data_IF_410572177215
#
_entry.id   IF_410572177215
#
_cell.length_a   1.000
_cell.length_b   1.000
_cell.length_c   1.000
_cell.angle_alpha   90.00
_cell.angle_beta   90.00
_cell.angle_gamma   90.00
#
_symmetry.space_group_name_H-M   'P 1'
#
loop_
_entity.id
_entity.type
_entity.pdbx_description
1 polymer ?
#
# COMPACT_ATOMS: atom_id res chain seq x y z
N UNK A 1 -11.07 -9.78 -2.49
CA UNK A 1 -9.77 -10.34 -1.77
C UNK A 1 -8.78 -9.16 -1.98
N UNK A 2 -7.96 -8.93 -1.76
CA UNK A 2 -7.07 -7.92 -1.94
C UNK A 2 -7.52 -6.57 -1.90
N UNK A 3 -6.30 -5.81 -2.00
CA UNK A 3 -6.57 -4.04 -2.33
C UNK A 3 -7.00 -3.86 -2.94
N UNK A 4 -7.94 -2.70 -3.07
CA UNK A 4 -8.91 -1.98 -3.98
C UNK A 4 -8.64 -0.73 -4.10
N UNK A 5 -7.82 0.06 -5.13
CA UNK A 5 -7.57 1.58 -5.19
C UNK A 5 -8.65 2.78 -5.01
N UNK A 6 -8.57 3.82 -4.28
CA UNK A 6 -9.06 4.71 -4.96
C UNK A 6 -9.69 5.00 -5.71
N UNK A 7 -11.11 5.08 -6.04
CA UNK A 7 -11.87 5.38 -7.08
C UNK A 7 -12.32 4.48 -7.99
N UNK A 8 -11.40 2.91 -7.39
CA UNK A 8 -12.45 1.52 -8.34
C UNK A 8 -13.88 1.58 -7.72
N UNK A 9 -14.51 0.38 -8.59
CA UNK A 9 -15.55 0.36 -8.18
C UNK A 9 -15.59 -0.79 -7.22
N UNK A 10 -14.42 -1.30 -6.86
CA UNK A 10 -14.13 -2.38 -5.75
C UNK A 10 -14.20 -1.31 -4.67
N UNK A 11 -13.52 -0.56 -4.67
CA UNK A 11 -12.99 0.54 -3.33
C UNK A 11 -14.65 1.18 -2.66
N UNK A 12 -15.39 1.82 -3.80
CA UNK A 12 -16.80 1.96 -3.84
C UNK A 12 -17.59 0.82 -3.38
N UNK A 13 -17.65 0.01 -3.61
CA UNK A 13 -18.18 -1.51 -2.87
C UNK A 13 -17.47 -1.88 -1.30
N UNK A 14 -16.42 -1.65 -1.16
CA UNK A 14 -15.90 -2.14 0.01
C UNK A 14 -16.30 -0.88 1.15
N UNK A 15 -16.94 0.47 0.88
CA UNK A 15 -16.46 1.60 1.21
C UNK A 15 -18.81 1.47 1.90
N UNK A 16 -19.28 0.46 1.76
CA UNK A 16 -20.55 0.02 1.84
C UNK A 16 -21.50 1.06 1.38
N UNK A 17 -20.96 1.60 -0.25
CA UNK A 17 -22.41 2.32 -1.39
C UNK A 17 -23.17 1.23 -1.36
N UNK A 18 -24.27 1.95 -1.50
CA UNK A 18 -26.11 1.33 -1.37
C UNK A 18 -26.16 1.29 -2.93
N UNK A 19 -26.03 2.28 -4.28
CA UNK A 19 -25.97 2.27 -5.52
C UNK A 19 -24.72 2.73 -6.25
N UNK A 20 -24.17 1.95 -7.25
CA UNK A 20 -23.01 2.21 -7.82
C UNK A 20 -23.34 1.87 -9.13
N UNK A 21 -22.29 2.47 -10.25
CA UNK A 21 -22.71 2.99 -12.04
C UNK A 21 -22.17 1.73 -12.77
N UNK A 22 -22.79 1.17 -13.28
CA UNK A 22 -22.19 0.15 -14.10
C UNK A 22 -22.99 0.14 -15.39
N UNK A 23 -21.96 0.58 -16.72
CA UNK A 23 -22.13 0.72 -17.79
C UNK A 23 -23.05 2.03 -18.30
N UNK A 24 -23.53 3.02 -17.73
CA UNK A 24 -24.06 4.22 -17.20
C UNK A 24 -25.26 4.01 -16.69
N UNK A 25 -25.49 2.87 -16.25
CA UNK A 25 -26.68 2.37 -15.40
C UNK A 25 -26.50 2.83 -13.78
N UNK A 26 -27.23 2.99 -13.01
CA UNK A 26 -27.49 3.71 -11.89
C UNK A 26 -28.38 2.05 -11.33
N UNK A 27 -27.38 1.42 -10.27
CA UNK A 27 -27.70 -0.03 -9.92
C UNK A 27 -27.52 0.04 -9.00
N UNK A 28 -28.78 -0.27 -7.84
CA UNK A 28 -28.67 -0.83 -6.09
C UNK A 28 -28.03 -1.84 -5.78
N UNK A 29 -27.08 -1.76 -4.89
CA UNK A 29 -26.44 -3.13 -4.26
C UNK A 29 -27.16 -3.73 -3.28
N UNK A 30 -27.63 -4.49 -3.82
CA UNK A 30 -28.24 -5.70 -2.98
C UNK A 30 -27.30 -7.10 -2.52
N UNK A 31 -26.22 -7.03 -2.88
CA UNK A 31 -25.49 -8.28 -2.50
C UNK A 31 -25.10 -7.98 -1.16
N UNK A 32 -24.29 -8.98 -0.10
CA UNK A 32 -23.55 -8.55 0.93
C UNK A 32 -21.89 -8.51 0.68
N UNK A 33 -21.29 -7.01 1.18
CA UNK A 33 -20.11 -7.32 0.67
C UNK A 33 -19.30 -8.30 1.69
N UNK A 34 -18.74 -8.62 1.25
CA UNK A 34 -17.58 -9.51 2.26
C UNK A 34 -16.02 -9.29 2.20
N UNK A 35 -15.45 -8.60 3.28
CA UNK A 35 -13.46 -8.27 2.72
C UNK A 35 -12.94 -9.60 3.19
N UNK A 36 -12.21 -9.94 2.42
CA UNK A 36 -11.19 -11.00 3.02
C UNK A 36 -9.64 -10.34 2.78
N UNK A 37 -8.82 -9.84 4.10
CA UNK A 37 -7.81 -8.97 3.46
C UNK A 37 -6.50 -9.91 3.37
N UNK A 38 -6.55 -10.89 4.00
CA UNK A 38 -5.72 -11.58 4.68
C UNK A 38 -5.42 -12.98 3.28
N UNK A 39 -5.90 -12.73 2.17
CA UNK A 39 -5.09 -13.23 0.65
C UNK A 39 -4.73 -12.26 -0.28
N UNK A 40 -4.32 -11.08 0.39
CA UNK A 40 -3.16 -10.27 -0.36
C UNK A 40 -2.07 -10.57 -1.09
N UNK A 41 -1.51 -11.56 -0.57
CA UNK A 41 -0.21 -11.99 -1.15
C UNK A 41 1.03 -10.97 -0.52
N UNK A 42 0.42 -9.86 -0.19
CA UNK A 42 1.52 -9.09 0.25
C UNK A 42 1.86 -9.32 1.45
N UNK A 43 3.36 -9.06 1.91
CA UNK A 43 3.56 -9.03 2.67
C UNK A 43 2.96 -7.58 4.21
N UNK A 44 2.67 -7.68 5.01
CA UNK A 44 2.29 -6.58 6.20
C UNK A 44 3.68 -6.24 6.78
N UNK A 45 3.12 -5.20 7.76
CA UNK A 45 4.41 -3.73 7.79
C UNK A 45 5.48 -5.03 8.73
N UNK A 46 4.90 -6.05 9.49
CA UNK A 46 5.78 -7.19 10.30
C UNK A 46 6.84 -7.96 9.06
N UNK A 47 6.52 -8.06 8.34
CA UNK A 47 6.82 -9.05 7.11
C UNK A 47 7.85 -8.29 6.85
N UNK A 48 7.30 -7.17 6.24
CA UNK A 48 8.52 -6.05 5.60
C UNK A 48 9.55 -6.08 6.79
N UNK A 49 9.88 -5.62 7.61
CA UNK A 49 10.45 -5.36 8.53
C UNK A 49 11.43 -6.46 8.75
N UNK A 50 11.05 -7.59 8.73
CA UNK A 50 11.86 -9.05 9.10
C UNK A 50 12.68 -9.38 8.26
N UNK A 51 11.93 -8.99 6.82
CA UNK A 51 12.48 -9.12 5.33
C UNK A 51 13.87 -8.34 5.31
N UNK A 52 13.53 -6.76 5.68
CA UNK A 52 14.73 -5.31 5.61
C UNK A 52 15.67 -6.26 6.45
N UNK A 53 15.50 -6.62 7.94
CA UNK A 53 16.72 -6.92 8.92
C UNK A 53 17.82 -7.91 8.66
N UNK A 54 17.43 -8.85 7.52
CA UNK A 54 18.27 -9.43 6.84
C UNK A 54 19.01 -9.34 6.80
N UNK A 55 18.60 -7.82 5.94
CA UNK A 55 20.23 -7.06 5.12
C UNK A 55 21.31 -6.65 6.01
N UNK A 56 22.56 -6.48 5.40
CA UNK A 56 23.37 -5.64 5.76
C UNK A 56 23.48 -4.67 5.93
N UNK A 57 22.90 -3.67 7.19
CA UNK A 57 22.63 -2.06 7.38
C UNK A 57 23.96 -1.14 7.19
N UNK A 58 25.29 -1.64 7.31
CA UNK A 58 26.58 -0.91 7.42
C UNK A 58 26.82 -0.89 5.74
N UNK A 59 26.20 -1.65 4.58
CA UNK A 59 26.46 -1.95 3.48
C UNK A 59 25.21 -1.00 2.64
N UNK A 60 24.19 -0.82 3.46
CA UNK A 60 23.05 -0.23 2.75
C UNK A 60 23.09 1.32 2.38
N UNK A 61 23.31 1.64 1.25
CA UNK A 61 23.44 2.91 1.07
C UNK A 61 22.00 3.57 1.30
N UNK A 62 20.83 3.15 0.78
CA UNK A 62 20.07 3.92 0.36
C UNK A 62 18.07 3.16 0.37
N UNK A 63 17.30 3.79 0.68
CA UNK A 63 15.91 2.20 0.51
C UNK A 63 14.97 3.62 0.04
N UNK A 64 14.65 3.19 -1.14
CA UNK A 64 13.43 3.59 -1.80
C UNK A 64 12.23 3.08 -1.55
N UNK A 65 11.09 3.70 -0.84
CA UNK A 65 9.42 3.17 -0.46
C UNK A 65 8.85 3.53 -1.79
N UNK A 66 8.58 2.30 -2.73
CA UNK A 66 7.60 2.46 -3.89
C UNK A 66 6.43 1.74 -3.95
N UNK A 67 5.02 1.69 -4.93
CA UNK A 67 4.05 0.89 -5.00
C UNK A 67 3.25 0.90 -3.63
N UNK A 68 2.89 1.68 -2.98
CA UNK A 68 2.35 2.17 -1.87
C UNK A 68 1.53 3.55 -1.79
N UNK A 69 0.49 3.52 -1.03
CA UNK A 69 -0.25 5.35 -1.14
C UNK A 69 0.72 6.08 -0.13
N UNK A 70 0.55 7.22 -0.58
CA UNK A 70 1.71 8.37 -0.05
C UNK A 70 2.04 8.13 1.74
N UNK A 71 -0.02 8.26 2.43
CA UNK A 71 0.07 8.72 3.85
C UNK A 71 0.56 6.95 4.37
N UNK A 72 0.55 5.78 3.71
CA UNK A 72 1.11 4.87 4.18
C UNK A 72 2.69 4.23 3.99
N UNK A 73 3.26 5.17 3.28
CA UNK A 73 4.93 5.36 2.60
C UNK A 73 4.92 5.76 3.90
N UNK A 74 4.60 6.89 4.32
CA UNK A 74 5.34 8.24 5.28
C UNK A 74 5.05 7.41 6.57
N UNK A 75 3.85 6.81 6.74
CA UNK A 75 3.65 5.87 8.16
C UNK A 75 4.94 4.97 8.40
N UNK A 76 5.38 4.36 7.38
CA UNK A 76 6.13 3.23 7.17
C UNK A 76 7.43 3.02 7.26
N UNK A 77 7.69 4.96 6.64
CA UNK A 77 9.40 5.60 6.91
C UNK A 77 9.39 5.62 8.33
N UNK A 78 8.34 6.11 8.99
CA UNK A 78 8.88 6.49 10.52
C UNK A 78 9.02 5.13 11.37
N UNK A 79 8.51 4.30 10.45
CA UNK A 79 8.34 3.03 11.65
C UNK A 79 9.89 2.39 10.97
N UNK A 80 10.28 2.30 9.82
CA UNK A 80 11.64 1.64 9.64
C UNK A 80 12.68 2.55 10.36
N UNK A 81 12.52 3.93 9.97
CA UNK A 81 13.55 5.24 10.90
C UNK A 81 13.74 4.44 12.50
N UNK A 82 12.73 4.47 13.06
CA UNK A 82 12.70 3.38 14.53
C UNK A 82 13.37 2.22 14.65
N UNK A 83 13.32 1.71 13.71
CA UNK A 83 13.83 0.25 13.52
C UNK A 83 15.24 0.60 12.83
N UNK A 84 16.12 1.62 13.14
CA UNK A 84 17.60 1.87 12.93
C UNK A 84 17.54 1.67 11.10
N UNK A 85 16.71 2.66 10.34
CA UNK A 85 17.12 2.22 8.84
C UNK A 85 17.31 3.69 8.56
N UNK A 86 18.00 4.19 7.80
CA UNK A 86 18.62 5.61 7.55
C UNK A 86 18.37 5.83 6.25
N UNK A 87 18.28 7.35 5.27
CA UNK A 87 18.53 7.79 4.18
C UNK A 87 17.20 6.82 3.55
N UNK A 88 15.93 6.79 3.36
CA UNK A 88 14.98 6.43 3.17
C UNK A 88 14.19 7.71 2.55
N UNK A 89 14.03 7.47 1.21
CA UNK A 89 13.41 8.08 -0.26
C UNK A 89 12.20 7.41 -0.33
N UNK A 90 11.25 8.55 -0.30
CA UNK A 90 9.77 8.04 -1.20
C UNK A 90 10.13 8.98 -2.20
N UNK A 91 10.08 8.20 -3.57
CA UNK A 91 10.30 8.88 -4.96
C UNK A 91 9.05 9.36 -5.29
N UNK A 92 8.98 10.40 -5.96
CA UNK A 92 7.67 10.99 -6.97
C UNK A 92 8.22 10.95 -8.23
N UNK A 93 6.60 10.56 -8.82
CA UNK A 93 6.63 10.48 -10.16
C UNK A 93 7.51 10.84 -11.10
N UNK A 94 8.20 10.50 -11.54
CA UNK A 94 9.33 11.08 -12.40
C UNK A 94 10.66 11.29 -12.02
N UNK A 95 10.76 11.70 -10.58
CA UNK A 95 11.83 11.87 -9.94
C UNK A 95 13.39 10.91 -10.06
N UNK A 96 14.56 11.47 -10.50
CA UNK A 96 15.43 10.26 -10.97
C UNK A 96 16.65 10.28 -9.84
N UNK A 97 17.35 9.43 -9.69
CA UNK A 97 18.38 9.14 -8.40
C UNK A 97 19.74 9.06 -9.09
N UNK A 98 21.11 9.71 -9.00
CA UNK A 98 22.28 8.65 -9.00
C UNK A 98 22.49 8.11 -7.95
N UNK A 99 23.01 7.11 -8.14
CA UNK A 99 23.27 5.47 -6.72
C UNK A 99 24.86 5.62 -6.75
#
# INVERSE_FOLDING_TARGET
>A
VGYCAPGTLGAILRNGAKRVRIFRKNLKVKARIEVLDSFSAHADQMEMIEFLSNLNRERLKSLFLVHGEKDQQEIFKSVLENHGFSNIKLPKLNEEFTL
#
